data_IF_858245226977
#
_entry.id   IF_858245226977
#
_cell.length_a   1.000
_cell.length_b   1.000
_cell.length_c   1.000
_cell.angle_alpha   90.00
_cell.angle_beta   90.00
_cell.angle_gamma   90.00
#
_symmetry.space_group_name_H-M   'P 1'
#
loop_
_entity.id
_entity.type
_entity.pdbx_description
1 polymer ?
#
# COMPACT_ATOMS: atom_id res chain seq x y z
N UNK A 1 21.74 19.34 14.06
CA UNK A 1 22.68 18.93 13.45
C UNK A 1 21.87 18.26 12.61
N UNK A 2 21.55 18.13 11.51
CA UNK A 2 20.19 17.99 10.36
C UNK A 2 21.77 16.67 9.98
N UNK A 3 21.25 15.59 9.79
CA UNK A 3 21.88 14.47 8.88
C UNK A 3 21.01 14.91 7.71
N UNK A 4 22.03 14.38 6.88
CA UNK A 4 21.33 14.60 5.35
C UNK A 4 20.60 13.41 4.58
N UNK A 5 19.38 13.40 4.40
CA UNK A 5 18.35 12.07 4.53
C UNK A 5 18.92 11.86 2.82
N UNK A 6 19.73 11.80 2.66
CA UNK A 6 20.34 11.40 0.52
C UNK A 6 20.77 10.05 1.22
N UNK A 7 20.23 8.64 1.05
CA UNK A 7 19.51 8.49 -0.67
C UNK A 7 17.94 8.11 -0.42
N UNK A 8 17.03 8.59 0.81
CA UNK A 8 15.96 8.68 0.30
C UNK A 8 15.29 9.65 -0.39
N UNK A 9 15.67 9.83 -0.91
CA UNK A 9 15.46 11.07 -2.06
C UNK A 9 16.20 11.00 -3.23
N UNK A 10 15.54 10.55 -4.21
CA UNK A 10 15.97 10.61 -6.08
C UNK A 10 15.40 12.16 -6.44
N UNK A 11 16.36 12.83 -6.99
CA UNK A 11 16.39 13.80 -7.50
C UNK A 11 15.17 13.96 -8.85
N UNK A 12 13.59 14.20 -8.10
CA UNK A 12 12.64 14.42 -8.92
C UNK A 12 12.59 15.37 -9.03
N UNK A 13 12.60 16.64 -10.46
CA UNK A 13 12.57 17.86 -10.48
C UNK A 13 10.98 18.54 -10.11
N UNK A 14 10.98 18.57 -8.66
CA UNK A 14 9.80 19.34 -8.57
C UNK A 14 9.37 20.47 -9.85
N UNK A 15 8.52 20.06 -10.66
CA UNK A 15 7.54 21.14 -11.34
C UNK A 15 7.63 22.22 -10.26
N UNK A 16 7.49 23.56 -10.78
CA UNK A 16 6.84 25.19 -10.54
C UNK A 16 5.56 24.64 -9.91
N UNK A 17 4.53 23.70 -10.42
CA UNK A 17 3.36 23.40 -10.07
C UNK A 17 3.39 22.32 -9.09
N UNK A 18 4.14 21.48 -8.51
CA UNK A 18 4.32 20.79 -7.63
C UNK A 18 3.42 20.73 -5.95
N UNK A 19 2.87 20.64 -5.35
CA UNK A 19 2.26 21.14 -4.29
C UNK A 19 3.05 21.33 -3.05
N UNK A 20 3.31 22.34 -2.17
CA UNK A 20 3.97 22.47 -0.89
C UNK A 20 3.71 21.75 -0.27
N UNK A 21 5.01 21.07 0.37
CA UNK A 21 4.78 19.96 1.60
C UNK A 21 5.84 20.32 3.23
N UNK A 22 5.25 19.52 4.17
CA UNK A 22 6.22 19.88 5.71
C UNK A 22 7.46 18.80 5.42
N UNK A 23 8.11 18.12 4.03
CA UNK A 23 8.75 17.40 3.96
C UNK A 23 10.02 17.81 4.70
N UNK A 24 10.47 19.09 5.15
CA UNK A 24 11.85 19.17 5.71
C UNK A 24 11.85 19.30 7.33
N UNK A 25 10.53 18.87 7.65
CA UNK A 25 10.25 19.06 9.22
C UNK A 25 9.50 17.49 9.46
N UNK A 26 9.79 16.45 8.58
CA UNK A 26 9.32 15.41 8.74
C UNK A 26 10.50 14.03 9.17
N UNK A 27 10.37 13.26 10.05
CA UNK A 27 11.40 12.54 10.12
C UNK A 27 11.18 10.84 9.60
N UNK A 28 12.33 10.71 9.33
CA UNK A 28 12.53 9.19 8.48
C UNK A 28 12.94 8.19 9.75
N UNK A 29 12.15 6.94 9.89
CA UNK A 29 12.72 5.93 10.71
C UNK A 29 13.22 4.65 10.21
N UNK A 30 13.87 3.97 10.47
CA UNK A 30 14.29 2.58 10.10
C UNK A 30 13.38 1.76 10.67
N UNK A 31 12.63 0.73 10.04
CA UNK A 31 11.66 0.03 10.60
C UNK A 31 12.26 -1.44 10.13
N UNK A 32 11.77 -2.73 10.21
CA UNK A 32 12.13 -3.86 9.48
C UNK A 32 10.97 -5.00 10.05
N UNK A 33 10.80 -5.82 8.87
CA UNK A 33 10.43 -6.98 8.80
C UNK A 33 11.21 -8.04 8.27
N UNK A 34 10.46 -9.42 7.95
CA UNK A 34 11.11 -10.57 7.51
C UNK A 34 9.94 -11.42 6.59
N UNK A 35 10.80 -11.31 5.38
CA UNK A 35 9.63 -12.21 4.61
C UNK A 35 9.06 -13.49 5.22
N UNK A 36 7.15 -13.17 4.80
CA UNK A 36 6.14 -13.49 5.48
C UNK A 36 6.25 -14.91 4.73
N UNK A 37 6.13 -16.10 5.70
CA UNK A 37 5.49 -17.47 5.17
C UNK A 37 3.83 -17.14 4.18
N UNK A 38 3.63 -17.62 2.40
CA UNK A 38 2.19 -17.72 2.42
C UNK A 38 1.12 -18.86 3.30
N UNK A 39 0.52 -17.81 3.26
CA UNK A 39 -1.19 -18.74 4.71
C UNK A 39 -2.08 -19.51 4.04
N UNK A 40 -1.82 -21.29 4.24
CA UNK A 40 -2.91 -21.66 4.14
C UNK A 40 -4.47 -21.34 5.08
N UNK A 41 -5.47 -21.17 5.00
CA UNK A 41 -6.62 -21.02 6.12
C UNK A 41 -6.94 -22.73 6.43
N UNK A 42 -7.45 -22.72 7.70
CA UNK A 42 -8.01 -23.82 8.36
C UNK A 42 -8.44 -24.85 7.00
N UNK A 43 -9.37 -23.82 6.41
CA UNK A 43 -9.94 -24.91 5.47
C UNK A 43 -9.33 -24.46 3.85
N UNK A 44 -9.07 -25.57 3.50
CA UNK A 44 -8.13 -25.15 1.59
C UNK A 44 -9.26 -24.97 0.73
N UNK A 45 -10.70 -24.77 1.06
CA UNK A 45 -11.37 -24.21 0.11
C UNK A 45 -11.53 -22.52 0.21
N UNK A 46 -11.75 -21.96 -0.87
CA UNK A 46 -12.26 -20.50 -0.82
C UNK A 46 -13.56 -20.22 -1.56
N UNK A 47 -14.53 -19.94 -0.73
CA UNK A 47 -15.70 -19.49 -0.97
C UNK A 47 -16.10 -18.47 -1.95
N UNK A 48 -16.49 -19.01 -3.36
CA UNK A 48 -17.30 -17.44 -4.43
C UNK A 48 -18.00 -17.09 -4.02
N UNK A 49 -18.68 -15.77 -4.41
CA UNK A 49 -19.81 -15.11 -4.67
C UNK A 49 -21.07 -16.42 -5.09
N UNK A 50 -21.20 -17.17 -5.99
CA UNK A 50 -21.63 -17.98 -6.66
C UNK A 50 -22.00 -19.73 -5.95
N UNK A 51 -21.20 -19.26 -4.25
CA UNK A 51 -21.38 -20.44 -3.87
C UNK A 51 -20.18 -21.63 -4.34
N UNK A 52 -19.75 -21.50 -5.28
CA UNK A 52 -18.55 -22.22 -5.67
C UNK A 52 -17.29 -22.68 -4.75
N UNK A 53 -16.65 -24.00 -4.07
CA UNK A 53 -15.55 -23.86 -3.36
C UNK A 53 -14.56 -23.74 -4.65
N UNK A 54 -13.20 -23.19 -4.34
CA UNK A 54 -11.94 -23.29 -5.40
C UNK A 54 -10.96 -23.44 -4.32
N UNK A 55 -9.93 -23.97 -5.21
CA UNK A 55 -8.56 -24.37 -4.51
C UNK A 55 -7.20 -23.43 -5.09
N UNK A 56 -7.06 -22.09 -4.21
CA UNK A 56 -6.28 -21.26 -5.15
C UNK A 56 -5.52 -21.04 -4.01
N UNK A 57 -3.82 -20.03 -4.52
CA UNK A 57 -3.72 -19.47 -3.86
C UNK A 57 -3.79 -18.32 -3.42
N UNK A 58 -3.59 -18.17 -2.18
CA UNK A 58 -3.70 -16.95 -1.72
C UNK A 58 -2.35 -15.56 -0.78
N UNK A 59 -2.68 -15.05 0.53
CA UNK A 59 -2.33 -14.29 0.74
C UNK A 59 -0.71 -14.91 1.62
N UNK A 60 -0.23 -13.98 1.55
CA UNK A 60 1.55 -14.01 2.02
C UNK A 60 2.65 -14.40 0.90
N UNK A 61 4.13 -14.56 1.32
CA UNK A 61 5.47 -14.91 1.18
C UNK A 61 5.55 -14.41 -0.68
N UNK A 62 6.24 -14.95 -1.30
CA UNK A 62 7.04 -14.02 -2.71
C UNK A 62 6.25 -14.57 -3.73
N UNK A 63 5.49 -13.85 -4.61
CA UNK A 63 4.81 -13.92 -5.35
C UNK A 63 5.50 -13.82 -6.75
N UNK A 64 6.01 -15.00 -7.51
CA UNK A 64 6.82 -14.97 -8.40
C UNK A 64 7.22 -14.31 -9.43
N UNK A 65 5.38 -14.37 -10.46
CA UNK A 65 4.61 -14.19 -11.59
C UNK A 65 3.71 -13.19 -11.44
N UNK A 66 4.27 -12.30 -10.37
CA UNK A 66 2.73 -10.99 -10.03
C UNK A 66 3.51 -9.72 -9.67
N UNK A 67 3.66 -8.94 -9.70
CA UNK A 67 4.04 -7.53 -9.56
C UNK A 67 2.96 -6.47 -10.02
N UNK A 68 3.50 -5.07 -9.22
CA UNK A 68 2.49 -3.75 -9.48
C UNK A 68 2.99 -3.70 -10.54
N UNK A 69 2.12 -3.14 -11.61
CA UNK A 69 1.47 -2.77 -13.15
C UNK A 69 0.43 -4.10 -13.69
N UNK A 70 0.91 -5.03 -12.96
CA UNK A 70 -0.19 -6.61 -13.62
C UNK A 70 -1.31 -5.86 -13.48
N UNK A 71 -2.43 -6.97 -13.54
CA UNK A 71 -3.92 -7.01 -13.42
C UNK A 71 -4.25 -7.47 -12.43
N UNK A 72 -4.95 -6.62 -11.73
CA UNK A 72 -5.23 -7.27 -10.44
C UNK A 72 -6.76 -8.56 -10.53
N UNK A 73 -7.69 -7.68 -11.63
CA UNK A 73 -8.73 -9.05 -11.94
C UNK A 73 -8.57 -9.80 -12.87
N UNK A 74 -9.03 -11.25 -12.70
CA UNK A 74 -9.22 -12.66 -13.83
C UNK A 74 -7.79 -13.40 -13.44
N UNK A 75 -7.42 -13.37 -11.95
CA UNK A 75 -6.41 -14.32 -11.44
C UNK A 75 -7.14 -15.72 -10.68
N UNK A 76 -6.30 -16.65 -11.11
CA UNK A 76 -6.50 -17.65 -10.41
C UNK A 76 -5.95 -18.42 -9.34
N UNK A 77 -6.40 -16.69 -7.92
CA UNK A 77 -6.04 -16.58 -6.70
C UNK A 77 -6.95 -15.89 -5.89
N UNK A 78 -7.11 -15.64 -4.46
CA UNK A 78 -7.77 -14.59 -4.01
C UNK A 78 -6.65 -14.21 -2.72
N UNK A 79 -6.96 -13.08 -2.19
CA UNK A 79 -6.38 -12.09 -1.75
C UNK A 79 -4.58 -12.53 -1.84
N UNK A 80 -4.28 -12.87 -3.37
CA UNK A 80 -2.81 -12.73 -3.48
C UNK A 80 -2.29 -11.15 -3.53
N UNK A 81 -1.18 -11.30 -2.28
CA UNK A 81 -0.25 -10.33 -2.86
C UNK A 81 0.78 -10.25 -3.41
N UNK A 82 0.66 -9.27 -4.30
CA UNK A 82 1.93 -9.21 -5.37
C UNK A 82 3.25 -8.65 -5.18
N UNK A 83 3.89 -9.19 -4.97
CA UNK A 83 5.73 -9.09 -4.78
C UNK A 83 5.89 -9.99 -3.55
N UNK A 84 6.86 -9.52 -2.63
CA UNK A 84 7.15 -9.95 -1.69
C UNK A 84 6.32 -9.10 -0.12
N UNK A 85 5.61 -10.12 0.33
CA UNK A 85 4.94 -9.93 1.97
C UNK A 85 5.87 -9.95 2.92
N UNK A 86 5.86 -8.61 3.87
CA UNK A 86 6.47 -8.77 5.18
C UNK A 86 5.99 -8.97 6.16
N UNK A 87 6.07 -9.39 7.05
CA UNK A 87 5.97 -9.25 8.62
C UNK A 87 6.39 -9.19 9.50
N UNK A 88 6.32 -8.59 11.03
CA UNK A 88 7.52 -8.73 11.57
C UNK A 88 7.15 -9.23 12.98
N UNK A 89 7.77 -10.84 13.21
CA UNK A 89 7.26 -11.72 14.21
C UNK A 89 7.96 -11.24 15.66
N UNK A 90 8.83 -10.31 15.47
CA UNK A 90 9.99 -9.84 16.74
C UNK A 90 8.68 -9.93 17.72
N UNK A 91 9.44 -10.38 18.86
CA UNK A 91 9.34 -10.28 20.56
C UNK A 91 9.12 -8.97 20.79
N UNK A 92 7.87 -8.43 21.90
CA UNK A 92 7.47 -7.17 21.79
C UNK A 92 7.89 -6.67 23.10
N UNK A 93 9.51 -6.40 23.22
CA UNK A 93 10.35 -6.22 24.76
C UNK A 93 9.44 -5.25 25.57
N UNK A 94 8.79 -4.63 24.62
CA UNK A 94 7.89 -3.62 25.30
C UNK A 94 6.76 -3.42 24.26
N UNK A 95 5.35 -2.74 25.02
CA UNK A 95 4.40 -2.63 24.51
C UNK A 95 3.27 -3.27 24.62
N UNK A 96 2.28 -3.51 23.16
CA UNK A 96 1.28 -4.65 23.78
C UNK A 96 1.74 -6.02 22.55
N UNK A 97 1.49 -6.59 23.04
CA UNK A 97 0.99 -7.75 21.91
C UNK A 97 1.17 -7.65 20.24
N UNK A 98 2.30 -8.35 19.91
CA UNK A 98 1.94 -7.75 17.85
C UNK A 98 2.58 -6.48 17.56
N UNK A 99 3.37 -5.74 18.55
CA UNK A 99 3.52 -4.12 18.45
C UNK A 99 4.61 -3.59 17.30
N UNK A 100 6.10 -4.85 17.20
CA UNK A 100 6.57 -4.65 16.10
C UNK A 100 6.10 -4.81 14.81
N UNK A 101 5.11 -5.84 14.68
CA UNK A 101 4.71 -5.55 13.18
C UNK A 101 3.38 -4.44 12.64
N UNK A 102 2.57 -3.92 13.93
CA UNK A 102 1.48 -3.05 14.05
C UNK A 102 2.83 -1.41 13.60
N UNK A 103 4.06 -1.63 14.15
CA UNK A 103 4.72 -0.08 14.27
C UNK A 103 5.92 -0.42 12.51
N UNK A 104 5.64 -1.61 12.06
CA UNK A 104 5.68 -2.14 10.59
C UNK A 104 4.97 -1.26 9.59
N UNK A 105 3.47 -1.75 9.99
CA UNK A 105 2.33 -1.56 9.29
C UNK A 105 1.93 -0.25 9.32
N UNK A 106 2.24 0.49 10.45
CA UNK A 106 2.13 2.13 10.49
C UNK A 106 3.46 2.65 9.93
N UNK A 107 4.82 2.76 9.83
CA UNK A 107 5.39 3.43 9.54
C UNK A 107 5.64 2.98 8.03
N UNK A 108 5.43 2.00 7.46
CA UNK A 108 5.45 1.97 5.95
C UNK A 108 4.13 2.59 5.42
N UNK A 109 5.24 3.45 4.17
CA UNK A 109 3.76 4.27 3.32
C UNK A 109 4.48 3.55 1.91
N UNK A 110 3.86 3.89 1.02
CA UNK A 110 3.66 3.55 -0.66
C UNK A 110 4.76 3.96 -0.95
N UNK A 111 5.71 3.83 -1.34
CA UNK A 111 7.20 4.80 -2.32
C UNK A 111 8.26 4.81 -1.37
N UNK A 112 8.06 4.63 0.33
CA UNK A 112 9.69 3.71 0.47
C UNK A 112 10.70 2.84 0.56
N UNK A 113 11.33 2.99 0.31
CA UNK A 113 12.77 2.46 0.26
C UNK A 113 12.47 1.09 0.48
N UNK A 114 13.24 0.08 0.44
CA UNK A 114 13.08 -1.90 0.96
C UNK A 114 14.54 -1.96 0.39
N UNK A 115 15.44 -2.62 1.92
CA UNK A 115 16.55 -2.90 1.11
C UNK A 115 16.75 -4.63 2.25
N UNK A 116 16.97 -5.48 1.51
CA UNK A 116 17.00 -6.78 1.75
C UNK A 116 18.18 -6.95 2.67
N UNK A 117 18.42 -6.85 4.06
CA UNK A 117 19.83 -7.06 4.95
C UNK A 117 20.47 -8.51 5.51
N UNK A 118 19.17 -9.85 5.03
CA UNK A 118 19.92 -10.71 5.07
C UNK A 118 19.42 -11.68 3.90
N UNK A 119 20.18 -13.02 4.10
CA UNK A 119 20.35 -13.77 2.93
C UNK A 119 21.06 -13.39 1.60
N UNK A 120 20.57 -14.23 0.71
CA UNK A 120 21.64 -14.62 -0.02
C UNK A 120 21.69 -13.10 -1.77
N UNK A 121 20.70 -12.26 -1.24
CA UNK A 121 20.67 -11.16 -1.68
C UNK A 121 20.71 -9.77 -1.51
N UNK A 122 20.86 -10.04 0.06
CA UNK A 122 21.51 -8.35 0.71
C UNK A 122 22.03 -7.04 0.10
N UNK A 123 21.63 -6.38 -0.24
CA UNK A 123 21.77 -5.13 -0.62
C UNK A 123 20.97 -4.89 -1.39
N UNK A 124 20.26 -5.90 -2.41
CA UNK A 124 18.88 -5.53 -2.95
C UNK A 124 18.04 -4.32 -2.49
N UNK A 125 17.41 -3.60 -3.69
CA UNK A 125 16.20 -2.24 -3.22
C UNK A 125 15.21 -3.15 -4.01
N UNK A 126 13.73 -2.56 -2.95
CA UNK A 126 12.73 -2.19 -3.57
C UNK A 126 11.86 -1.21 -3.43
N UNK A 127 11.09 -1.34 -3.28
CA UNK A 127 9.75 -0.67 -3.19
C UNK A 127 8.57 -1.15 -2.42
N UNK A 128 8.21 -0.22 -1.10
CA UNK A 128 6.99 -0.47 -0.72
C UNK A 128 5.54 -0.42 -1.41
N UNK A 129 4.97 -1.22 -1.99
CA UNK A 129 3.77 -0.82 -3.26
C UNK A 129 2.23 -1.21 -2.35
N UNK A 130 2.50 -1.28 -0.93
CA UNK A 130 0.99 -1.46 -0.44
C UNK A 130 1.07 -2.05 0.98
N UNK A 131 -0.41 -2.39 1.52
CA UNK A 131 0.10 -3.19 2.92
C UNK A 131 -1.19 -3.87 3.04
N UNK A 132 -1.49 -4.50 3.74
CA UNK A 132 -2.72 -5.60 3.67
C UNK A 132 -3.49 -5.97 5.10
N UNK A 133 -4.74 -5.07 5.99
CA UNK A 133 -4.80 -5.36 6.99
C UNK A 133 -5.38 -6.43 6.98
N UNK A 134 -5.31 -6.57 9.17
CA UNK A 134 -5.75 -7.72 9.10
C UNK A 134 -5.05 -9.07 9.52
N UNK A 135 -4.30 -9.47 8.03
CA UNK A 135 -3.03 -10.31 8.28
C UNK A 135 -1.94 -9.43 8.85
N UNK A 136 -1.85 -8.28 7.95
CA UNK A 136 -0.63 -7.24 8.79
C UNK A 136 0.28 -7.26 8.19
N UNK A 137 0.19 -7.53 6.79
CA UNK A 137 1.43 -7.62 5.86
C UNK A 137 2.03 -5.94 5.33
N UNK A 138 2.87 -6.00 4.94
CA UNK A 138 3.73 -4.68 4.32
C UNK A 138 4.41 -5.41 3.00
N UNK A 139 3.80 -4.98 2.11
CA UNK A 139 4.09 -5.65 0.30
C UNK A 139 5.17 -4.79 -0.54
N UNK A 140 6.39 -5.14 -0.64
CA UNK A 140 7.00 -4.99 -1.63
C UNK A 140 7.15 -5.16 -2.47
N UNK A 141 7.77 -4.60 -3.77
CA UNK A 141 8.32 -5.16 -5.38
C UNK A 141 9.67 -4.81 -5.08
N UNK A 142 9.58 -6.05 -5.68
CA UNK A 142 11.45 -6.38 -5.77
C UNK A 142 11.97 -6.31 -7.17
N UNK A 143 12.61 -6.38 -7.85
CA UNK A 143 12.83 -6.84 -9.46
C UNK A 143 13.23 -8.38 -9.65
N UNK A 144 12.13 -8.71 -10.58
CA UNK A 144 12.71 -10.15 -10.35
C UNK A 144 13.21 -11.06 -10.43
N UNK A 145 14.59 -10.34 -10.46
CA UNK A 145 15.54 -11.75 -10.29
C UNK A 145 16.23 -11.66 -8.74
N UNK A 146 15.54 -10.83 -8.17
CA UNK A 146 15.73 -10.77 -6.76
C UNK A 146 14.73 -11.45 -6.14
N UNK A 147 13.44 -11.30 -6.91
CA UNK A 147 12.57 -12.12 -6.05
C UNK A 147 12.87 -13.40 -6.35
N UNK A 148 13.32 -14.32 -7.28
CA UNK A 148 13.71 -15.46 -7.39
C UNK A 148 14.61 -15.85 -6.52
N UNK A 149 15.50 -15.37 -5.86
CA UNK A 149 16.30 -15.58 -4.73
C UNK A 149 16.29 -15.31 -3.79
N UNK A 150 15.22 -14.38 -3.11
CA UNK A 150 14.48 -14.19 -1.93
C UNK A 150 13.94 -15.39 -1.31
N UNK A 151 14.27 -15.55 0.24
CA UNK A 151 13.71 -16.94 1.19
C UNK A 151 13.03 -16.12 1.57
N UNK A 152 11.89 -17.16 2.26
CA UNK A 152 10.64 -16.59 3.66
C UNK A 152 11.78 -16.81 4.91
N UNK A 153 11.84 -15.59 5.48
CA UNK A 153 12.51 -15.44 6.86
C UNK A 153 13.75 -14.11 6.37
N UNK A 154 14.04 -13.91 4.74
CA UNK A 154 14.56 -13.28 4.58
C UNK A 154 14.36 -11.66 5.02
N UNK A 155 15.52 -10.96 6.25
CA UNK A 155 15.35 -9.71 6.64
C UNK A 155 15.04 -8.72 5.63
N UNK A 156 14.03 -7.63 5.78
CA UNK A 156 13.66 -6.23 4.80
C UNK A 156 13.77 -5.33 6.19
N UNK A 157 14.92 -4.09 5.49
CA UNK A 157 14.78 -2.82 6.26
C UNK A 157 14.01 -1.54 4.93
N UNK A 158 12.90 -1.21 5.62
CA UNK A 158 12.51 -0.15 5.26
C UNK A 158 13.07 0.84 5.81
N UNK A 159 13.36 2.34 5.15
CA UNK A 159 13.78 3.55 5.41
C UNK A 159 12.23 4.34 4.89
N UNK A 160 11.56 4.15 6.22
CA UNK A 160 9.95 4.40 6.57
C UNK A 160 9.76 5.91 6.52
N UNK A 161 9.29 6.77 5.41
CA UNK A 161 9.13 8.32 5.19
C UNK A 161 8.05 8.75 4.92
N UNK A 162 7.10 8.97 5.41
CA UNK A 162 5.17 9.64 4.61
C UNK A 162 4.66 9.85 6.09
N UNK A 163 4.53 9.21 6.95
CA UNK A 163 3.82 9.57 8.31
C UNK A 163 3.95 11.18 8.80
N UNK A 164 2.96 11.67 8.82
CA UNK A 164 2.81 13.31 9.02
C UNK A 164 3.22 13.99 7.68
N UNK A 165 2.93 13.35 6.95
CA UNK A 165 2.74 14.38 5.50
C UNK A 165 1.43 15.43 5.30
N UNK A 166 2.48 16.27 5.55
CA UNK A 166 0.81 17.30 4.72
C UNK A 166 0.95 18.56 4.06
N UNK A 167 0.36 18.70 3.07
CA UNK A 167 0.23 20.12 2.05
C UNK A 167 -0.49 21.33 3.05
N UNK A 168 0.50 22.50 3.11
CA UNK A 168 0.12 22.94 4.50
C UNK A 168 -0.55 24.49 3.26
N UNK A 169 -0.67 24.04 1.74
CA UNK A 169 -1.84 25.20 1.69
C UNK A 169 -2.79 24.72 1.15
N UNK A 170 -3.42 23.35 1.70
CA UNK A 170 -4.65 22.37 1.50
C UNK A 170 -4.95 22.00 2.58
N UNK A 171 -4.87 22.83 3.45
CA UNK A 171 -5.35 22.03 5.53
C UNK A 171 -6.29 21.23 5.14
N UNK A 172 -7.03 21.18 4.43
CA UNK A 172 -8.26 19.73 4.28
C UNK A 172 -8.08 18.58 3.47
N UNK A 173 -6.86 18.65 2.74
CA UNK A 173 -6.55 17.41 2.66
C UNK A 173 -5.49 16.32 3.66
N UNK A 174 -5.96 15.63 3.86
CA UNK A 174 -5.05 14.22 4.54
C UNK A 174 -3.97 13.49 4.04
N UNK A 175 -2.58 13.53 4.00
CA UNK A 175 -2.35 12.34 3.14
C UNK A 175 -1.90 11.02 4.45
N UNK A 176 -2.06 10.46 4.07
CA UNK A 176 -2.28 8.96 4.59
C UNK A 176 -1.35 7.90 3.70
N UNK A 177 -0.25 7.29 4.75
CA UNK A 177 0.47 6.26 4.22
C UNK A 177 1.10 6.40 2.72
N UNK A 178 1.38 7.60 2.23
CA UNK A 178 2.09 8.28 1.44
C UNK A 178 3.23 8.80 1.15
N UNK A 179 4.56 8.31 0.51
CA UNK A 179 5.71 8.83 0.78
C UNK A 179 6.17 10.21 0.12
N UNK A 180 6.99 10.96 0.17
CA UNK A 180 7.01 12.09 -0.25
C UNK A 180 7.76 11.59 -1.98
N UNK A 181 8.37 10.40 -1.98
CA UNK A 181 8.85 9.88 -2.93
C UNK A 181 8.13 9.39 -3.92
N UNK A 182 6.98 8.56 -3.76
CA UNK A 182 5.80 8.54 -4.47
C UNK A 182 4.86 9.99 -4.99
N UNK A 183 4.67 10.80 -4.43
CA UNK A 183 4.06 12.48 -4.16
C UNK A 183 4.94 12.88 -5.32
N UNK A 184 6.22 12.87 -5.75
CA UNK A 184 7.04 13.82 -6.27
C UNK A 184 7.09 13.30 -8.13
N UNK A 185 6.61 11.79 -7.75
CA UNK A 185 6.58 10.86 -9.10
C UNK A 185 4.78 10.40 -9.63
N UNK A 186 4.35 11.21 -8.80
CA UNK A 186 2.75 10.60 -8.94
C UNK A 186 2.18 11.49 -9.98
N UNK A 187 2.93 13.52 -10.15
CA UNK A 187 2.46 14.10 -11.11
C UNK A 187 1.14 15.27 -10.69
N UNK A 188 0.68 14.75 -9.18
CA UNK A 188 -0.19 16.02 -8.16
C UNK A 188 0.14 16.97 -8.68
N UNK A 189 -0.50 18.37 -8.94
CA UNK A 189 -0.36 19.31 -8.92
C UNK A 189 -0.84 20.83 -8.46
N UNK A 190 -0.74 22.03 -8.07
CA UNK A 190 -1.65 22.91 -7.94
C UNK A 190 -1.92 23.50 -9.04
N UNK A 191 -2.81 24.16 -9.31
CA UNK A 191 -3.34 24.98 -10.49
C UNK A 191 -4.44 25.86 -10.15
N UNK A 192 -4.59 27.17 -10.14
CA UNK A 192 -5.31 28.10 -10.11
C UNK A 192 -6.18 27.71 -8.37
N UNK A 193 -5.76 27.42 -7.05
CA UNK A 193 -5.79 27.24 -6.19
C UNK A 193 -6.66 25.81 -5.97
N UNK A 194 -6.46 25.19 -6.51
CA UNK A 194 -6.92 23.67 -7.05
C UNK A 194 -5.50 22.59 -6.75
N UNK A 195 -5.92 21.56 -6.49
CA UNK A 195 -5.11 20.22 -6.16
C UNK A 195 -5.51 18.91 -7.68
N UNK A 196 -4.77 18.85 -8.54
CA UNK A 196 -5.22 18.34 -9.31
C UNK A 196 -4.21 17.23 -9.15
N UNK A 197 -5.14 15.64 -8.83
CA UNK A 197 -4.62 14.55 -8.33
C UNK A 197 -5.01 13.56 -10.28
N UNK A 198 -3.87 13.19 -10.28
CA UNK A 198 -4.14 12.05 -11.89
C UNK A 198 -4.57 11.14 -10.91
N UNK A 199 -5.53 9.90 -11.35
CA UNK A 199 -6.09 8.63 -11.38
C UNK A 199 -6.42 8.19 -11.96
N UNK A 200 -6.34 7.02 -11.79
CA UNK A 200 -7.12 6.12 -13.19
C UNK A 200 -8.27 5.48 -13.24
N UNK A 201 -8.40 5.46 -12.09
CA UNK A 201 -10.11 5.21 -12.34
C UNK A 201 -11.05 6.02 -10.59
N UNK A 202 -12.37 5.83 -11.27
CA UNK A 202 -13.22 6.68 -10.06
C UNK A 202 -14.36 5.20 -9.44
N UNK A 203 -14.30 4.61 -8.36
CA UNK A 203 -15.12 4.05 -7.81
C UNK A 203 -16.06 4.49 -7.02
N UNK A 204 -17.01 4.13 -7.18
CA UNK A 204 -18.16 4.41 -6.29
C UNK A 204 -18.41 3.89 -5.09
N UNK A 205 -18.40 4.41 -3.85
CA UNK A 205 -18.30 4.09 -2.27
C UNK A 205 -19.36 3.24 -1.79
N UNK A 206 -20.24 2.44 -2.98
CA UNK A 206 -20.91 1.39 -3.10
C UNK A 206 -20.45 0.03 -3.59
N UNK A 207 -19.20 0.14 -4.17
CA UNK A 207 -18.37 -1.32 -4.20
C UNK A 207 -17.62 -1.32 -3.36
N UNK A 208 -17.68 -0.73 -2.25
CA UNK A 208 -16.31 -0.86 -0.86
C UNK A 208 -16.98 -1.64 0.07
N UNK A 209 -15.81 -2.73 0.39
CA UNK A 209 -16.39 -4.17 1.21
C UNK A 209 -15.72 -4.12 2.80
N UNK A 210 -14.48 -5.31 2.30
CA UNK A 210 -14.06 -5.41 3.57
C UNK A 210 -13.07 -4.68 4.29
N UNK A 211 -13.21 -4.15 5.56
CA UNK A 211 -12.24 -3.21 5.79
C UNK A 211 -13.18 -1.91 6.24
N UNK A 212 -14.23 -1.81 5.94
CA UNK A 212 -15.71 -0.91 5.89
C UNK A 212 -15.24 -0.61 7.35
N UNK A 213 -15.81 0.55 8.35
CA UNK A 213 -15.97 0.72 10.12
C UNK A 213 -14.77 0.83 10.79
N UNK A 214 -13.42 -0.17 9.92
CA UNK A 214 -12.52 0.28 10.95
C UNK A 214 -12.04 1.68 11.48
N UNK A 215 -11.56 1.57 12.78
CA UNK A 215 -10.62 2.77 13.07
C UNK A 215 -9.47 2.83 12.57
N UNK A 216 -8.90 1.37 12.19
CA UNK A 216 -7.41 1.35 12.03
C UNK A 216 -6.64 1.74 10.47
N UNK A 217 -7.44 3.00 9.35
CA UNK A 217 -7.39 2.93 8.63
C UNK A 217 -5.59 3.24 7.91
N UNK A 218 -4.94 3.77 8.65
CA UNK A 218 -3.55 3.96 8.65
C UNK A 218 -2.58 2.68 8.43
N UNK A 219 -3.68 1.81 8.85
CA UNK A 219 -3.12 0.03 9.57
C UNK A 219 -3.07 -0.99 7.88
N UNK A 220 -4.04 -0.69 7.29
CA UNK A 220 -4.83 -1.37 6.00
C UNK A 220 -4.88 -1.32 5.17
N UNK A 221 -6.54 -1.48 4.58
CA UNK A 221 -6.40 -1.47 3.43
C UNK A 221 -7.88 -1.59 3.36
N UNK A 222 -8.74 -1.54 2.07
CA UNK A 222 -10.60 -1.53 1.97
C UNK A 222 -10.72 -1.64 0.46
N UNK A 223 -11.47 -3.17 0.79
CA UNK A 223 -11.69 -3.57 -0.33
C UNK A 223 -12.58 -3.78 -1.60
N UNK A 224 -12.53 -3.07 -2.48
CA UNK A 224 -13.25 -3.00 -3.69
C UNK A 224 -14.00 -4.26 -4.43
N UNK A 225 -15.24 -4.43 -3.80
CA UNK A 225 -16.15 -5.10 -4.70
C UNK A 225 -15.94 -5.36 -5.97
N UNK A 226 -16.01 -6.35 -6.70
CA UNK A 226 -16.58 -6.42 -7.95
C UNK A 226 -17.98 -7.32 -8.13
N UNK A 227 -19.01 -6.95 -7.51
CA UNK A 227 -20.27 -7.78 -7.36
C UNK A 227 -21.01 -7.76 -8.45
N UNK A 228 -20.64 -5.87 -8.38
CA UNK A 228 -21.84 -5.69 -9.59
C UNK A 228 -21.14 -5.61 -10.73
N UNK A 229 -22.34 -6.55 -11.79
CA UNK A 229 -21.21 -6.30 -13.68
C UNK A 229 -21.82 -4.97 -13.94
N UNK A 230 -22.63 -4.05 -13.67
CA UNK A 230 -23.02 -2.92 -14.38
C UNK A 230 -22.48 -1.83 -14.17
N UNK A 231 -21.83 -1.63 -12.46
CA UNK A 231 -20.90 -1.24 -11.75
C UNK A 231 -19.32 -1.36 -12.19
N UNK A 232 -19.13 -2.53 -12.30
CA UNK A 232 -17.86 -2.51 -13.09
C UNK A 232 -17.51 -2.59 -14.68
N UNK A 233 -18.79 -2.53 -15.79
CA UNK A 233 -18.12 -1.91 -16.95
C UNK A 233 -18.81 -0.39 -16.83
N UNK A 234 -19.26 0.15 -16.06
CA UNK A 234 -19.14 1.93 -16.14
C UNK A 234 -18.04 2.08 -16.08
N UNK A 235 -17.96 1.76 -14.49
CA UNK A 235 -16.11 2.26 -13.99
C UNK A 235 -14.74 1.54 -14.60
N UNK A 236 -15.42 0.60 -15.52
CA UNK A 236 -14.22 0.19 -16.11
C UNK A 236 -13.37 -0.96 -15.18
N UNK A 237 -13.71 -1.83 -13.57
CA UNK A 237 -13.21 -1.86 -13.05
C UNK A 237 -12.41 -3.47 -13.08
N UNK A 238 -13.03 -4.00 -14.24
CA UNK A 238 -12.40 -4.78 -14.84
C UNK A 238 -11.02 -4.76 -15.12
N UNK A 239 -10.72 -3.56 -15.77
CA UNK A 239 -9.26 -3.17 -15.95
C UNK A 239 -8.19 -3.09 -15.12
N UNK A 240 -8.72 -2.85 -14.01
CA UNK A 240 -7.75 -2.32 -12.47
C UNK A 240 -6.46 -3.34 -12.61
N UNK A 241 -5.41 -2.63 -12.42
CA UNK A 241 -3.87 -3.00 -12.32
C UNK A 241 -3.98 -2.97 -10.72
N UNK A 242 -2.73 -3.44 -10.46
CA UNK A 242 -2.09 -3.68 -8.98
C UNK A 242 -1.39 -2.24 -9.00
N UNK A 243 -1.67 -1.19 -8.01
CA UNK A 243 -0.58 -0.32 -7.79
C UNK A 243 -1.62 1.19 -9.01
N UNK A 244 -2.61 0.36 -9.15
CA UNK A 244 -3.64 1.80 -9.97
C UNK A 244 -3.75 2.99 -8.90
N UNK A 245 -3.56 4.24 -8.95
CA UNK A 245 -4.06 5.16 -8.05
C UNK A 245 -5.79 5.41 -8.78
N UNK A 246 -6.29 5.62 -7.53
CA UNK A 246 -7.96 5.36 -7.86
C UNK A 246 -9.06 6.54 -6.87
N UNK A 247 -9.39 6.92 -7.20
CA UNK A 247 -10.30 7.91 -6.50
C UNK A 247 -11.68 7.09 -5.88
N UNK A 248 -11.98 6.86 -4.67
CA UNK A 248 -13.22 6.66 -4.23
C UNK A 248 -14.14 7.49 -3.71
N UNK A 249 -15.51 7.75 -4.02
CA UNK A 249 -16.46 8.45 -3.83
C UNK A 249 -17.84 7.97 -4.23
N UNK A 250 -18.74 8.68 -2.84
CA UNK A 250 -17.63 9.72 -1.46
C UNK A 250 -17.19 8.38 -0.39
N UNK A 251 -16.02 9.01 -0.28
CA UNK A 251 -15.45 8.05 1.05
C UNK A 251 -14.56 9.05 1.87
N UNK A 252 -15.33 9.24 3.14
CA UNK A 252 -14.05 9.55 4.23
C UNK A 252 -12.82 8.85 4.73
N UNK A 253 -11.46 8.58 4.61
CA UNK A 253 -10.67 7.82 5.52
C UNK A 253 -9.92 8.34 6.54
N UNK A 254 -10.40 9.63 6.83
CA UNK A 254 -9.32 10.82 7.50
C UNK A 254 -9.15 9.76 8.91
N UNK A 255 -10.01 9.03 9.86
CA UNK A 255 -10.08 8.51 10.50
C UNK A 255 -10.71 7.02 10.78
N UNK A 256 -10.41 6.45 9.44
CA UNK A 256 -11.31 5.23 9.59
C UNK A 256 -12.43 5.47 8.09
N UNK A 257 -12.43 3.88 7.60
CA UNK A 257 -13.48 4.46 5.99
C UNK A 257 -15.06 4.30 6.74
N UNK A 258 -15.55 5.59 5.97
CA UNK A 258 -16.84 5.97 6.10
C UNK A 258 -17.75 6.94 4.96
N UNK A 259 -18.65 6.68 4.79
CA UNK A 259 -19.53 7.40 3.85
C UNK A 259 -19.80 8.76 3.98
N UNK A 260 -19.08 9.97 3.25
CA UNK A 260 -19.55 11.14 3.68
C UNK A 260 -19.63 11.79 2.42
N UNK A 261 -21.08 12.39 1.98
CA UNK A 261 -21.25 13.10 0.64
C UNK A 261 -20.14 14.38 0.54
N UNK A 262 -19.67 14.54 -0.60
CA UNK A 262 -18.30 15.56 -0.74
C UNK A 262 -17.17 15.12 -0.53
N UNK A 263 -16.93 13.84 0.24
CA UNK A 263 -15.46 13.50 0.45
C UNK A 263 -15.09 12.59 -0.31
N UNK A 264 -13.63 12.99 -1.26
CA UNK A 264 -12.93 11.98 -2.01
C UNK A 264 -11.78 11.61 -1.04
N UNK A 265 -11.51 9.96 -1.56
CA UNK A 265 -10.17 9.48 -0.78
C UNK A 265 -10.06 9.51 -1.76
N UNK A 266 -8.52 9.26 -2.06
CA UNK A 266 -7.85 8.55 -3.33
C UNK A 266 -6.52 7.56 -2.40
N UNK A 267 -6.54 6.39 -3.08
CA UNK A 267 -5.81 5.32 -2.78
C UNK A 267 -4.59 4.51 -3.94
N UNK A 268 -4.35 3.77 -3.90
CA UNK A 268 -3.53 2.78 -4.51
C UNK A 268 -4.28 1.25 -4.15
N UNK A 269 -4.24 0.67 -5.72
CA UNK A 269 -4.89 -0.95 -5.72
C UNK A 269 -3.69 -1.47 -5.80
#
# INVERSE_FOLDING_TARGET
>A
MDLPLHPLMEAGMGAASAPRTNESRMVAAAVAGQVSHPLARVSPYRIGRDGVLRLLPGTGGIVLNRRVGDRAVGLAADHMEAGVSLNNPGRDDAGPRGGSNRALMFYACVGNRARVTSGPVTGAVGTVVGKHGGINHVIVDFPPAVKRRLCIGDKVQLDAYGQGLELPDFPQVRALNLSPRLLRRWGVRTEAGRLLIPVTHTVPAELMGSGFGRSEGVLGDLDIQLSDARLVRRHRLNALRLGDLVAVCPLDYRFGPSRRAGVVTVGVV
#
